data_IF_167887791485
#
_entry.id   IF_167887791485
#
_cell.length_a   1.000
_cell.length_b   1.000
_cell.length_c   1.000
_cell.angle_alpha   90.00
_cell.angle_beta   90.00
_cell.angle_gamma   90.00
#
_symmetry.space_group_name_H-M   'P 1'
#
loop_
_entity.id
_entity.type
_entity.pdbx_description
1 polymer ?
#
# COMPACT_ATOMS: atom_id res chain seq x y z
N UNK A 1 22.89 -17.72 16.16
CA UNK A 1 21.50 -17.59 14.88
C UNK A 1 21.33 -18.55 14.03
N UNK A 2 20.53 -19.47 13.46
CA UNK A 2 20.35 -20.61 12.87
C UNK A 2 19.76 -19.95 11.37
N UNK A 3 19.82 -19.38 10.04
CA UNK A 3 19.17 -19.72 9.18
C UNK A 3 18.32 -20.60 8.55
N UNK A 4 17.09 -20.59 9.37
CA UNK A 4 16.38 -21.52 8.65
C UNK A 4 16.16 -22.19 7.26
N UNK A 5 16.16 -22.82 6.48
CA UNK A 5 15.56 -22.78 5.14
C UNK A 5 14.27 -22.89 4.87
N UNK A 6 13.89 -22.54 3.58
CA UNK A 6 12.39 -22.51 3.48
C UNK A 6 11.72 -23.91 3.51
N UNK A 7 10.41 -23.77 4.23
CA UNK A 7 10.04 -24.80 4.30
C UNK A 7 8.47 -24.64 3.59
N UNK A 8 7.20 -25.33 3.73
CA UNK A 8 6.04 -25.36 3.74
C UNK A 8 5.51 -24.12 4.66
N UNK A 9 5.89 -24.08 5.20
CA UNK A 9 5.11 -23.35 6.83
C UNK A 9 6.11 -21.90 7.23
N UNK A 10 7.24 -22.00 6.53
CA UNK A 10 8.13 -20.88 6.69
C UNK A 10 8.78 -20.34 5.19
N UNK A 11 8.24 -19.22 4.51
CA UNK A 11 8.86 -18.77 3.81
C UNK A 11 9.50 -17.03 3.34
N UNK A 12 10.06 -17.02 3.70
CA UNK A 12 11.08 -15.68 4.41
C UNK A 12 10.43 -14.28 3.18
N UNK A 13 10.13 -14.57 1.49
CA UNK A 13 9.64 -14.02 0.57
C UNK A 13 8.05 -13.40 1.11
N UNK A 14 7.73 -14.31 1.74
CA UNK A 14 6.03 -13.73 2.13
C UNK A 14 5.95 -13.50 3.76
N UNK A 15 6.93 -13.49 4.45
CA UNK A 15 6.73 -12.96 5.85
C UNK A 15 7.57 -11.74 5.70
N UNK A 16 7.22 -10.62 6.67
CA UNK A 16 7.79 -9.32 7.33
C UNK A 16 7.54 -10.28 8.78
N UNK A 17 8.93 -9.73 9.35
CA UNK A 17 8.87 -10.22 11.15
C UNK A 17 8.77 -8.59 11.47
N UNK A 18 8.32 -8.47 12.74
CA UNK A 18 8.15 -7.43 13.24
C UNK A 18 5.80 -7.35 12.93
N UNK A 19 5.59 -7.74 11.96
CA UNK A 19 4.69 -7.07 11.12
C UNK A 19 3.19 -6.98 12.06
N UNK A 20 2.93 -8.07 12.39
CA UNK A 20 2.08 -7.99 13.65
C UNK A 20 1.59 -6.90 14.50
N UNK A 21 2.83 -6.55 15.34
CA UNK A 21 2.85 -5.85 16.47
C UNK A 21 2.84 -4.17 15.66
N UNK A 22 3.62 -4.37 14.43
CA UNK A 22 3.50 -2.93 13.85
C UNK A 22 2.52 -2.27 12.63
N UNK A 23 1.58 -3.37 12.45
CA UNK A 23 0.57 -3.46 11.43
C UNK A 23 -0.63 -1.81 12.06
N UNK A 24 -0.64 -2.11 12.96
CA UNK A 24 -1.60 -0.34 13.55
C UNK A 24 -0.84 0.80 13.36
N UNK A 25 0.56 0.70 14.20
CA UNK A 25 1.71 1.91 13.97
C UNK A 25 1.49 2.50 12.54
N UNK A 26 1.96 1.19 11.50
CA UNK A 26 1.99 1.72 10.10
C UNK A 26 1.16 2.59 9.53
N UNK A 27 -0.09 1.93 9.84
CA UNK A 27 -1.33 2.22 9.34
C UNK A 27 -1.55 3.76 9.94
N UNK A 28 -1.63 3.92 11.07
CA UNK A 28 -1.62 5.32 12.26
C UNK A 28 -1.34 6.38 11.20
N UNK A 29 0.10 5.92 11.22
CA UNK A 29 1.66 6.94 10.93
C UNK A 29 1.44 6.95 9.20
N UNK A 30 0.79 6.08 8.26
CA UNK A 30 0.89 5.89 7.10
C UNK A 30 2.40 6.06 6.40
N UNK A 31 3.01 5.50 6.79
CA UNK A 31 4.39 5.11 6.88
C UNK A 31 5.13 3.60 7.67
N UNK A 32 5.80 2.78 6.97
CA UNK A 32 6.82 2.08 7.16
C UNK A 32 7.84 1.81 7.02
N UNK A 33 8.70 1.96 8.09
CA UNK A 33 10.09 1.52 8.72
C UNK A 33 10.30 0.08 8.15
N UNK A 34 11.82 0.12 7.18
CA UNK A 34 11.84 -1.54 6.31
C UNK A 34 13.31 -1.96 7.02
N UNK A 35 13.31 -2.59 7.73
CA UNK A 35 14.83 -2.76 8.10
C UNK A 35 15.36 -4.02 7.20
N UNK A 36 16.73 -4.57 7.69
CA UNK A 36 17.13 -5.92 7.32
C UNK A 36 17.25 -7.12 8.54
N UNK A 37 17.14 -6.97 9.51
CA UNK A 37 17.39 -7.64 10.57
C UNK A 37 16.30 -7.38 11.45
N UNK A 38 16.17 -8.49 12.25
CA UNK A 38 15.29 -8.28 13.51
C UNK A 38 15.44 -7.45 14.69
N UNK A 39 17.42 -7.80 14.95
CA UNK A 39 17.03 -7.24 16.17
C UNK A 39 16.73 -5.29 15.74
N UNK A 40 17.15 -5.26 14.59
CA UNK A 40 16.75 -3.40 14.32
C UNK A 40 15.28 -3.70 14.72
N UNK A 41 14.55 -4.42 14.55
CA UNK A 41 12.90 -4.42 14.76
C UNK A 41 12.81 -3.99 15.76
N UNK A 42 13.25 -5.27 16.92
CA UNK A 42 12.95 -5.27 18.26
C UNK A 42 13.45 -3.81 19.05
N UNK A 43 14.62 -3.22 18.44
CA UNK A 43 15.41 -2.18 19.14
C UNK A 43 14.69 -0.84 18.75
N UNK A 44 14.24 -0.86 17.32
CA UNK A 44 13.05 0.22 17.45
C UNK A 44 11.72 0.24 18.07
N UNK A 45 11.38 -1.00 18.12
CA UNK A 45 9.86 -0.79 18.79
C UNK A 45 10.00 -0.23 20.27
N UNK A 46 11.45 -1.10 20.81
CA UNK A 46 11.89 -0.66 22.08
C UNK A 46 11.72 0.88 22.51
N UNK A 47 12.09 1.29 21.57
CA UNK A 47 12.50 3.09 21.57
C UNK A 47 11.13 3.95 20.80
N UNK A 48 9.85 3.16 20.49
CA UNK A 48 8.64 3.91 20.32
C UNK A 48 8.49 3.90 18.53
N UNK A 49 9.19 3.24 17.72
CA UNK A 49 9.31 3.21 16.57
C UNK A 49 8.46 1.98 16.35
N UNK A 50 7.24 1.75 16.59
CA UNK A 50 6.52 0.50 16.27
C UNK A 50 6.67 0.00 14.88
N UNK A 51 6.15 1.62 14.01
CA UNK A 51 6.05 1.26 12.57
C UNK A 51 6.84 0.19 12.05
N UNK A 52 7.98 -0.28 12.70
CA UNK A 52 9.11 -0.91 12.26
C UNK A 52 9.47 -2.29 11.87
N UNK A 53 9.40 -2.96 10.21
CA UNK A 53 9.24 -4.18 9.71
C UNK A 53 10.72 -4.67 9.29
N UNK A 54 10.91 -6.04 9.55
CA UNK A 54 12.59 -6.37 8.25
C UNK A 54 12.09 -7.59 7.38
N UNK A 55 12.65 -7.78 6.71
CA UNK A 55 12.83 -8.19 5.43
C UNK A 55 13.37 -9.95 5.89
N UNK A 56 14.34 -9.92 6.70
CA UNK A 56 15.03 -10.60 7.99
C UNK A 56 15.90 -11.60 6.76
N UNK A 57 16.89 -10.87 6.02
CA UNK A 57 18.18 -11.40 5.49
C UNK A 57 17.47 -11.85 3.89
N UNK A 58 16.73 -11.07 3.70
CA UNK A 58 16.08 -10.88 1.92
C UNK A 58 15.92 -9.43 1.56
N UNK A 59 16.31 -9.38 0.27
CA UNK A 59 15.64 -8.03 -0.47
C UNK A 59 14.24 -8.29 -0.46
N UNK A 60 13.88 -6.91 -0.24
CA UNK A 60 12.49 -6.61 -0.75
C UNK A 60 11.71 -7.28 -2.01
N UNK A 61 10.64 -8.33 -1.52
CA UNK A 61 10.39 -9.60 -2.41
C UNK A 61 8.50 -8.48 -2.75
N UNK A 62 8.31 -8.97 -4.15
CA UNK A 62 6.57 -8.39 -4.70
C UNK A 62 5.93 -8.98 -3.67
N UNK A 63 6.02 -10.16 -2.84
CA UNK A 63 5.11 -10.75 -1.46
C UNK A 63 4.90 -9.38 -0.79
N UNK A 64 6.23 -9.19 -0.18
CA UNK A 64 6.50 -8.12 1.02
C UNK A 64 5.57 -6.89 0.72
N UNK A 65 6.05 -6.33 -0.79
CA UNK A 65 5.30 -5.20 -0.98
C UNK A 65 4.16 -5.46 -1.26
N UNK A 66 3.32 -6.58 -1.45
CA UNK A 66 1.95 -6.46 -1.34
C UNK A 66 1.33 -6.57 -0.05
N UNK A 67 1.91 -7.16 1.21
CA UNK A 67 1.97 -6.96 2.31
C UNK A 67 1.76 -5.59 2.75
N UNK A 68 2.81 -4.75 2.42
CA UNK A 68 2.91 -3.79 2.98
C UNK A 68 2.41 -2.44 2.37
N UNK A 69 1.61 -2.45 1.14
CA UNK A 69 0.22 -2.15 0.73
C UNK A 69 -0.71 -2.17 1.09
N UNK A 70 -1.36 -3.02 2.06
CA UNK A 70 -2.26 -2.88 2.53
C UNK A 70 -2.34 -1.80 3.87
N UNK A 71 -1.39 -1.45 4.26
CA UNK A 71 -1.42 -1.11 5.36
C UNK A 71 -0.41 0.46 5.13
N UNK A 72 0.49 0.93 3.82
CA UNK A 72 0.89 2.27 3.93
C UNK A 72 1.23 2.24 2.47
N UNK A 73 1.26 3.50 1.96
CA UNK A 73 1.93 4.10 1.03
C UNK A 73 3.13 4.33 0.95
N UNK A 74 4.28 4.63 2.29
CA UNK A 74 5.43 5.24 2.63
C UNK A 74 5.90 4.53 3.35
N UNK A 75 7.11 4.27 2.68
CA UNK A 75 8.16 3.08 3.17
C UNK A 75 9.39 3.85 3.51
N UNK A 76 10.07 4.03 4.62
CA UNK A 76 11.25 4.14 5.02
C UNK A 76 11.82 3.09 4.83
N UNK A 77 13.23 3.31 4.06
CA UNK A 77 14.19 2.14 4.01
C UNK A 77 15.65 2.31 4.89
N UNK A 78 15.68 1.38 5.58
CA UNK A 78 16.95 1.62 6.87
C UNK A 78 17.67 0.22 6.41
N UNK A 79 18.34 0.09 5.01
CA UNK A 79 19.11 -0.44 4.96
C UNK A 79 20.55 0.14 4.66
N UNK A 80 21.84 -0.72 4.26
CA UNK A 80 22.85 -0.68 4.94
C UNK A 80 23.51 0.23 3.36
N UNK A 81 23.88 1.10 3.35
CA UNK A 81 24.20 2.66 2.62
C UNK A 81 24.94 2.06 1.24
N UNK A 82 25.15 0.58 0.94
CA UNK A 82 25.55 0.39 0.21
C UNK A 82 24.64 -0.25 -1.32
N UNK A 83 23.74 1.06 -1.43
CA UNK A 83 22.11 0.96 -2.45
C UNK A 83 22.68 1.12 -3.58
N UNK A 84 23.90 1.53 -4.36
CA UNK A 84 24.28 1.70 -5.31
C UNK A 84 25.46 0.21 -5.49
N UNK A 85 26.18 -0.70 -5.01
CA UNK A 85 26.73 -2.11 -5.26
C UNK A 85 25.74 -3.03 -5.03
N UNK A 86 24.40 -3.28 -4.08
CA UNK A 86 24.01 -4.04 -4.14
C UNK A 86 22.64 -4.34 -5.24
N UNK A 87 22.72 -5.17 -5.98
CA UNK A 87 21.22 -5.27 -6.99
C UNK A 87 20.21 -5.85 -6.26
N UNK A 88 20.15 -6.32 -5.36
CA UNK A 88 18.76 -7.11 -4.75
C UNK A 88 17.70 -6.17 -4.16
N UNK A 89 18.29 -5.02 -3.37
CA UNK A 89 18.36 -3.98 -2.90
C UNK A 89 17.63 -3.01 -3.76
N UNK A 90 18.75 -2.74 -4.40
CA UNK A 90 18.09 -1.83 -5.58
C UNK A 90 17.13 -2.34 -6.39
N UNK A 91 17.05 -4.22 -7.07
CA UNK A 91 15.37 -4.25 -7.20
C UNK A 91 14.29 -4.30 -6.67
N UNK A 92 14.23 -4.51 -5.43
CA UNK A 92 13.23 -4.48 -4.63
C UNK A 92 12.77 -2.63 -4.56
N UNK A 93 13.70 -2.03 -4.28
CA UNK A 93 13.51 -0.45 -4.28
C UNK A 93 12.56 -0.20 -5.81
N UNK A 94 13.33 -0.23 -6.72
CA UNK A 94 12.64 -0.45 -8.48
C UNK A 94 10.84 -1.14 -8.37
N UNK A 95 10.91 -2.04 -7.56
CA UNK A 95 9.48 -3.10 -7.44
C UNK A 95 8.77 -2.25 -6.44
N UNK A 96 8.98 -1.54 -5.61
CA UNK A 96 8.44 -0.60 -4.71
C UNK A 96 7.86 0.93 -5.51
N UNK A 97 8.68 1.11 -6.57
CA UNK A 97 8.39 2.36 -6.98
C UNK A 97 7.08 2.12 -8.29
N UNK A 98 7.36 0.86 -8.55
CA UNK A 98 6.22 0.35 -10.09
C UNK A 98 5.27 -0.03 -9.14
N UNK A 99 5.08 0.29 -7.87
CA UNK A 99 3.49 -0.69 -7.83
C UNK A 99 3.47 0.84 -6.53
N UNK A 100 4.20 2.19 -6.81
CA UNK A 100 3.16 3.41 -6.54
C UNK A 100 3.57 3.40 -4.41
N UNK A 101 4.73 3.14 -4.50
CA UNK A 101 5.40 3.60 -2.87
C UNK A 101 6.15 4.65 -3.26
N UNK A 102 5.80 5.97 -1.96
CA UNK A 102 6.73 6.63 -1.61
C UNK A 102 7.92 6.05 -1.05
N UNK A 103 8.97 6.63 -1.75
CA UNK A 103 10.05 6.12 -0.76
C UNK A 103 11.13 6.44 -0.25
N UNK A 104 11.48 6.67 0.87
CA UNK A 104 12.28 7.84 1.57
C UNK A 104 13.67 6.56 2.21
N UNK A 105 15.02 7.11 1.84
CA UNK A 105 15.95 6.35 2.84
C UNK A 105 16.40 7.19 3.55
N UNK A 106 16.46 6.00 4.70
CA UNK A 106 17.28 6.75 6.03
C UNK A 106 18.97 6.61 6.26
N UNK A 107 19.38 7.98 5.98
CA UNK A 107 21.10 7.88 5.64
C UNK A 107 21.50 7.67 6.70
N UNK A 108 22.16 6.74 7.37
CA UNK A 108 23.16 7.23 8.67
C UNK A 108 24.32 7.49 8.55
N UNK A 109 25.14 7.70 9.36
CA UNK A 109 26.61 8.44 9.68
C UNK A 109 27.67 7.36 8.34
N UNK A 110 28.36 7.71 8.04
CA UNK A 110 29.24 7.18 6.97
C UNK A 110 30.49 6.36 8.05
N UNK A 111 29.98 5.15 8.20
CA UNK A 111 30.80 4.04 9.40
C UNK A 111 29.64 3.33 9.33
N UNK A 112 28.44 3.09 8.63
CA UNK A 112 27.25 1.92 8.32
C UNK A 112 26.96 1.17 9.84
N UNK A 113 26.35 1.79 10.65
CA UNK A 113 26.13 1.18 11.66
C UNK A 113 24.68 0.94 11.33
N UNK A 114 23.69 -0.04 11.94
CA UNK A 114 22.86 -0.71 11.49
C UNK A 114 21.74 0.13 12.83
N UNK A 115 20.09 0.11 11.95
CA UNK A 115 19.73 0.57 13.09
C UNK A 115 19.50 0.15 14.53
N UNK A 116 19.56 -0.74 14.93
CA UNK A 116 20.03 -1.33 16.14
C UNK A 116 21.05 -0.88 17.08
N UNK A 117 22.36 -0.38 16.65
CA UNK A 117 23.59 0.11 16.62
C UNK A 117 23.30 2.24 17.15
N UNK A 118 22.83 2.23 16.09
CA UNK A 118 22.55 3.50 16.60
C UNK A 118 21.62 3.82 17.47
N UNK A 119 20.10 3.03 17.72
CA UNK A 119 19.80 3.05 19.06
C UNK A 119 20.36 2.72 20.37
N UNK A 120 21.07 2.40 20.15
CA UNK A 120 21.71 1.39 21.77
C UNK A 120 22.91 2.62 21.80
N UNK A 121 23.60 3.59 20.87
CA UNK A 121 24.50 4.58 21.36
C UNK A 121 23.47 5.58 21.97
N UNK A 122 22.51 6.10 20.82
CA UNK A 122 21.70 6.86 21.36
C UNK A 122 20.10 6.75 21.03
N UNK A 123 18.98 6.72 21.11
CA UNK A 123 18.11 6.50 20.37
C UNK A 123 17.34 7.90 20.17
N UNK A 124 17.93 9.48 20.49
CA UNK A 124 17.77 10.63 19.61
C UNK A 124 18.04 10.78 18.64
N UNK A 125 19.41 9.98 18.38
CA UNK A 125 20.33 9.95 16.56
C UNK A 125 19.17 9.12 15.81
N UNK A 126 18.38 7.85 15.85
CA UNK A 126 17.37 7.37 15.31
C UNK A 126 16.66 7.89 15.11
N UNK A 127 16.09 9.08 16.26
CA UNK A 127 14.86 9.73 15.96
C UNK A 127 15.07 10.94 14.78
N UNK A 128 15.95 11.33 14.76
CA UNK A 128 16.48 12.43 13.88
C UNK A 128 16.92 11.45 12.55
N UNK A 129 17.37 10.64 12.35
CA UNK A 129 17.58 10.14 10.95
C UNK A 129 16.04 9.94 10.43
N UNK A 130 14.96 8.91 11.14
CA UNK A 130 13.73 9.07 10.13
C UNK A 130 13.11 10.32 10.13
N UNK A 131 13.56 11.32 11.16
CA UNK A 131 12.86 12.95 10.59
C UNK A 131 13.28 13.37 9.67
N UNK A 132 14.67 12.98 9.07
CA UNK A 132 15.34 13.43 7.76
C UNK A 132 15.63 13.05 6.62
N UNK A 133 14.99 11.71 7.02
CA UNK A 133 14.88 10.64 5.79
C UNK A 133 14.32 11.32 4.24
N UNK A 134 15.19 11.22 3.52
CA UNK A 134 15.36 11.51 2.19
C UNK A 134 14.49 11.18 0.98
N UNK A 135 13.85 11.44 0.12
CA UNK A 135 13.41 11.29 -1.48
C UNK A 135 14.64 10.15 -1.95
N UNK A 136 13.84 9.34 -2.31
CA UNK A 136 14.89 8.04 -3.38
C UNK A 136 15.68 8.87 -4.11
N UNK A 137 14.41 9.10 -5.10
CA UNK A 137 14.92 10.43 -6.06
C UNK A 137 16.21 11.50 -5.66
N UNK A 138 15.73 12.14 -4.19
CA UNK A 138 17.14 12.80 -4.38
C UNK A 138 18.76 12.52 -4.21
N UNK A 139 17.83 11.09 -3.53
CA UNK A 139 19.81 9.72 -3.57
C UNK A 139 19.94 9.83 -4.76
N UNK A 140 18.83 9.21 -6.01
CA UNK A 140 19.87 9.28 -6.84
C UNK A 140 20.62 10.22 -7.90
N UNK A 141 19.79 11.28 -7.35
CA UNK A 141 20.23 12.28 -8.13
C UNK A 141 21.59 13.19 -7.24
N UNK A 142 21.74 12.97 -5.93
CA UNK A 142 22.89 13.34 -5.58
C UNK A 142 23.82 11.88 -5.89
N UNK A 143 23.74 11.07 -5.87
CA UNK A 143 24.47 9.89 -6.38
C UNK A 143 25.07 10.08 -7.63
N UNK A 144 24.13 10.16 -8.71
CA UNK A 144 24.46 10.87 -9.95
C UNK A 144 25.69 11.96 -10.21
N UNK A 145 25.06 12.84 -9.70
CA UNK A 145 25.76 14.15 -9.98
C UNK A 145 27.12 14.38 -9.33
N UNK A 146 27.31 13.42 -8.04
CA UNK A 146 29.08 13.15 -7.83
C UNK A 146 29.50 12.58 -7.86
N UNK A 147 29.03 11.38 -8.55
CA UNK A 147 30.01 10.79 -9.31
C UNK A 147 30.22 11.37 -10.86
N UNK A 148 29.57 11.93 -11.70
CA UNK A 148 29.76 12.73 -12.97
C UNK A 148 29.43 14.08 -13.44
N UNK A 149 30.47 14.58 -14.58
CA UNK A 149 30.38 15.99 -14.48
C UNK A 149 29.13 16.25 -15.19
N UNK A 150 28.34 17.02 -14.47
CA UNK A 150 27.37 17.50 -15.19
C UNK A 150 27.52 18.85 -16.56
N UNK A 151 28.91 19.15 -16.24
CA UNK A 151 29.35 20.15 -17.69
C UNK A 151 29.60 19.71 -18.74
N UNK A 152 30.08 18.26 -18.98
CA UNK A 152 30.21 17.55 -20.13
C UNK A 152 29.15 16.82 -20.63
N UNK A 153 29.32 16.54 -21.91
CA UNK A 153 28.55 15.68 -22.99
C UNK A 153 28.49 14.40 -22.22
N UNK A 154 29.44 13.79 -22.02
CA UNK A 154 29.77 12.16 -21.35
C UNK A 154 28.95 12.23 -20.02
N UNK A 155 29.25 13.11 -19.12
CA UNK A 155 28.78 13.54 -17.72
C UNK A 155 27.10 13.31 -17.79
N UNK A 156 26.33 14.86 -18.66
CA UNK A 156 25.08 14.73 -18.83
C UNK A 156 24.33 13.14 -19.21
N UNK A 157 25.22 12.60 -19.94
CA UNK A 157 24.78 10.94 -20.33
C UNK A 157 24.58 10.08 -19.51
N UNK A 158 26.00 10.07 -18.66
CA UNK A 158 25.67 9.02 -17.74
C UNK A 158 24.98 9.14 -16.43
N UNK A 159 24.60 10.42 -16.50
CA UNK A 159 23.70 11.12 -15.25
C UNK A 159 22.03 10.36 -15.21
N UNK A 160 22.15 10.98 -16.81
CA UNK A 160 20.67 10.25 -17.30
C UNK A 160 20.34 8.79 -17.05
N UNK A 161 21.78 7.73 -17.44
CA UNK A 161 21.56 6.49 -17.52
C UNK A 161 20.96 6.07 -15.83
N UNK A 162 21.46 7.00 -14.95
CA UNK A 162 20.60 6.68 -13.59
C UNK A 162 19.79 7.32 -12.76
N UNK A 163 19.21 8.27 -13.71
CA UNK A 163 18.62 9.41 -13.17
C UNK A 163 16.83 8.90 -13.74
N UNK A 164 17.19 8.64 -15.42
CA UNK A 164 15.92 8.59 -16.19
C UNK A 164 15.39 7.26 -15.86
N UNK A 165 15.73 6.18 -15.71
CA UNK A 165 15.22 4.72 -15.14
C UNK A 165 14.25 5.14 -13.64
N UNK A 166 14.79 5.79 -13.35
CA UNK A 166 14.33 6.13 -11.81
C UNK A 166 12.71 6.57 -12.10
N UNK A 167 13.06 8.03 -12.95
CA UNK A 167 11.88 8.75 -12.80
C UNK A 167 10.91 7.66 -13.84
N UNK A 168 11.42 6.82 -15.02
CA UNK A 168 10.19 5.98 -15.61
C UNK A 168 8.85 5.03 -15.27
N UNK A 169 9.95 4.83 -13.49
CA UNK A 169 9.45 3.91 -12.92
C UNK A 169 7.93 4.47 -12.42
N UNK A 170 8.21 5.86 -11.86
CA UNK A 170 6.72 6.61 -11.30
C UNK A 170 5.37 6.28 -12.13
N UNK A 171 4.56 5.83 -11.61
CA UNK A 171 2.81 5.40 -12.35
C UNK A 171 2.71 6.87 -12.71
N UNK A 172 2.69 7.95 -11.65
CA UNK A 172 2.07 9.33 -12.11
C UNK A 172 2.88 9.96 -12.80
N UNK A 173 2.38 10.42 -14.12
CA UNK A 173 2.16 11.85 -15.42
C UNK A 173 2.94 12.67 -14.47
N UNK A 174 2.26 13.42 -13.92
CA UNK A 174 2.29 14.44 -12.82
C UNK A 174 3.91 14.43 -12.56
N UNK A 175 4.04 13.63 -11.76
CA UNK A 175 5.32 13.40 -10.89
C UNK A 175 6.57 13.15 -11.60
N UNK A 176 6.49 12.17 -12.63
CA UNK A 176 7.10 12.12 -13.49
C UNK A 176 7.82 13.66 -14.21
N UNK A 177 6.74 14.10 -14.62
CA UNK A 177 7.03 15.24 -15.32
C UNK A 177 7.55 16.66 -14.17
N UNK A 178 7.50 16.33 -13.30
CA UNK A 178 8.32 17.50 -12.22
C UNK A 178 9.50 16.79 -12.06
N UNK A 179 10.10 15.54 -11.95
CA UNK A 179 10.99 15.26 -11.97
C UNK A 179 12.02 15.65 -12.75
N UNK A 180 11.36 15.12 -14.41
CA UNK A 180 11.99 15.59 -15.30
C UNK A 180 12.37 17.13 -15.61
N UNK A 181 11.34 17.65 -15.24
CA UNK A 181 11.87 19.14 -15.12
C UNK A 181 13.03 19.42 -14.20
N UNK A 182 13.01 18.63 -13.20
CA UNK A 182 14.06 18.79 -12.00
C UNK A 182 15.38 18.44 -12.39
N UNK A 183 15.66 17.33 -13.25
CA UNK A 183 16.56 17.01 -13.89
C UNK A 183 16.87 18.03 -15.33
N UNK A 184 16.26 18.35 -16.28
CA UNK A 184 16.65 19.24 -17.11
C UNK A 184 16.93 20.85 -16.68
N UNK A 185 16.68 20.93 -15.92
CA UNK A 185 17.24 21.99 -14.77
C UNK A 185 18.25 22.07 -14.14
N UNK A 186 18.82 20.74 -13.53
CA UNK A 186 20.48 20.73 -13.18
C UNK A 186 21.08 20.51 -14.56
N UNK A 187 20.65 19.77 -15.34
CA UNK A 187 21.43 19.56 -16.66
C UNK A 187 21.86 20.78 -17.08
N UNK A 188 21.05 21.74 -17.07
CA UNK A 188 21.20 22.82 -18.42
C UNK A 188 20.78 22.39 -19.27
N UNK A 189 19.55 21.62 -20.06
CA UNK A 189 19.63 21.00 -21.19
C UNK A 189 17.44 21.50 -21.24
N UNK A 190 17.06 21.13 -22.50
CA UNK A 190 15.81 21.75 -22.81
C UNK A 190 15.04 20.37 -22.06
N UNK A 191 13.59 20.66 -21.51
CA UNK A 191 12.75 19.55 -20.72
C UNK A 191 12.76 18.65 -22.19
N UNK A 192 12.44 19.01 -23.44
CA UNK A 192 11.56 18.24 -24.92
C UNK A 192 12.63 16.88 -24.64
N UNK A 193 14.08 17.51 -24.67
CA UNK A 193 15.03 16.62 -24.85
C UNK A 193 14.94 15.20 -24.00
N UNK A 194 15.40 15.97 -22.93
CA UNK A 194 14.91 15.01 -21.47
C UNK A 194 13.89 13.66 -21.72
N UNK A 195 12.30 14.39 -22.11
CA UNK A 195 11.15 13.06 -22.69
C UNK A 195 11.25 12.92 -23.28
N UNK A 196 12.31 13.21 -24.70
CA UNK A 196 12.52 12.72 -25.73
C UNK A 196 13.74 11.28 -25.15
N UNK A 197 14.46 11.50 -24.26
CA UNK A 197 15.03 9.76 -23.99
C UNK A 197 14.45 9.15 -23.53
N UNK A 198 13.39 9.80 -21.93
CA UNK A 198 12.48 8.65 -21.50
C UNK A 198 11.18 8.11 -22.31
N UNK A 199 10.64 9.05 -23.27
CA UNK A 199 10.05 7.83 -24.40
C UNK A 199 11.13 6.70 -24.93
N UNK A 200 11.80 7.07 -25.45
CA UNK A 200 12.80 5.94 -26.24
C UNK A 200 13.30 4.77 -24.95
N UNK A 201 13.38 5.21 -23.97
CA UNK A 201 13.70 4.07 -23.22
C UNK A 201 12.33 2.71 -23.13
N UNK A 202 12.80 1.88 -23.34
CA UNK A 202 11.88 0.35 -23.29
C UNK A 202 11.42 0.39 -21.69
N UNK A 203 10.15 0.50 -21.43
CA UNK A 203 9.71 -0.48 -20.09
C UNK A 203 10.43 -1.57 -19.76
N UNK A 204 11.37 -1.69 -18.98
CA UNK A 204 12.40 -2.32 -18.53
C UNK A 204 11.36 -3.48 -17.55
N UNK A 205 10.16 -3.42 -17.57
CA UNK A 205 9.72 -4.60 -16.69
C UNK A 205 10.09 -5.93 -16.74
N UNK A 206 11.36 -6.03 -15.50
CA UNK A 206 11.37 -7.03 -15.25
C UNK A 206 11.21 -7.94 -14.67
N UNK A 207 9.68 -8.53 -15.45
CA UNK A 207 9.25 -9.60 -14.16
C UNK A 207 9.80 -10.81 -15.04
N UNK A 208 10.74 -11.58 -14.17
CA UNK A 208 11.14 -12.72 -14.63
C UNK A 208 10.18 -13.77 -14.75
N UNK A 209 9.15 -14.39 -16.05
CA UNK A 209 8.00 -15.29 -15.89
C UNK A 209 8.79 -16.00 -15.61
N UNK A 210 8.29 -16.72 -14.19
CA UNK A 210 8.51 -18.02 -13.07
C UNK A 210 7.55 -18.42 -14.10
N UNK A 211 8.52 -19.61 -14.36
CA UNK A 211 8.22 -20.95 -14.69
C UNK A 211 7.54 -21.78 -13.75
N UNK A 212 6.27 -22.22 -13.54
CA UNK A 212 5.27 -23.09 -13.41
C UNK A 212 5.42 -23.10 -11.82
N UNK A 213 4.63 -22.62 -11.03
CA UNK A 213 3.63 -23.27 -10.04
C UNK A 213 2.35 -22.78 -10.48
N UNK A 214 1.47 -23.57 -10.26
CA UNK A 214 0.04 -23.87 -11.00
C UNK A 214 -1.28 -23.11 -10.13
N UNK A 215 -0.96 -21.94 -9.92
CA UNK A 215 -1.99 -20.61 -9.95
C UNK A 215 -1.62 -19.43 -11.11
N UNK A 216 -2.30 -19.71 -12.10
CA UNK A 216 -2.55 -18.42 -12.97
C UNK A 216 -3.18 -17.70 -12.56
N UNK A 217 -2.42 -16.59 -11.87
CA UNK A 217 -3.08 -15.20 -11.57
C UNK A 217 -2.18 -14.36 -13.28
N UNK A 218 -2.98 -14.39 -14.28
CA UNK A 218 -3.23 -13.55 -14.85
C UNK A 218 -2.78 -11.64 -14.83
N UNK A 219 -1.41 -11.75 -14.86
CA UNK A 219 -1.21 -10.18 -14.48
C UNK A 219 -0.45 -9.36 -15.32
N UNK A 220 -1.11 -9.43 -16.74
CA UNK A 220 -0.83 -9.01 -17.78
C UNK A 220 -1.68 -7.59 -18.14
N UNK A 221 -2.48 -7.37 -17.40
CA UNK A 221 -3.40 -6.44 -18.27
C UNK A 221 -3.68 -5.12 -17.52
N UNK A 222 -3.26 -4.47 -16.19
CA UNK A 222 -3.86 -3.87 -15.50
C UNK A 222 -2.52 -2.60 -15.48
N UNK A 223 -2.79 -1.39 -16.22
CA UNK A 223 -1.47 -0.03 -15.90
C UNK A 223 -1.87 0.76 -15.04
N UNK A 224 -3.28 0.34 -14.29
CA UNK A 224 -3.59 1.31 -13.03
C UNK A 224 -3.51 0.69 -11.62
N UNK A 225 -2.04 -0.19 -11.67
CA UNK A 225 -1.95 -1.30 -10.44
C UNK A 225 -1.98 -0.62 -8.95
N UNK A 226 -2.45 0.44 -8.65
CA UNK A 226 -2.30 0.87 -7.32
C UNK A 226 -3.37 1.40 -6.34
N UNK A 227 -4.36 1.69 -7.03
CA UNK A 227 -5.37 2.04 -6.33
C UNK A 227 -7.00 1.27 -5.98
N UNK A 228 -7.04 0.99 -7.00
CA UNK A 228 -8.33 -0.62 -7.25
C UNK A 228 -7.63 -1.48 -6.26
N UNK A 229 -6.48 -2.20 -6.25
CA UNK A 229 -6.11 -3.55 -5.18
C UNK A 229 -6.06 -3.17 -4.18
N UNK A 230 -5.52 -1.76 -3.39
CA UNK A 230 -5.72 -1.44 -2.63
C UNK A 230 -7.08 -1.21 -1.68
N UNK A 231 -7.78 -0.95 -2.71
CA UNK A 231 -9.42 -0.74 -2.00
C UNK A 231 -9.62 -1.98 -1.94
N UNK A 232 -9.56 -3.02 -3.06
CA UNK A 232 -10.06 -4.69 -2.71
C UNK A 232 -9.67 -4.87 -1.25
N UNK A 233 -8.35 -4.65 -1.06
CA UNK A 233 -7.79 -5.31 -0.09
C UNK A 233 -7.79 -4.75 1.59
N UNK A 234 -8.60 -3.48 1.09
CA UNK A 234 -9.20 -2.72 2.46
C UNK A 234 -10.05 -3.25 2.94
N UNK A 235 -11.30 -3.80 1.70
CA UNK A 235 -12.78 -4.13 1.97
C UNK A 235 -12.18 -5.62 2.12
N UNK A 236 -11.86 -6.99 1.20
CA UNK A 236 -11.42 -7.84 1.95
C UNK A 236 -10.85 -8.28 3.64
N UNK A 237 -10.22 -6.81 4.16
CA UNK A 237 -9.54 -7.23 5.48
C UNK A 237 -11.13 -6.52 6.34
N UNK A 238 -11.55 -6.22 6.09
CA UNK A 238 -12.77 -5.05 6.85
C UNK A 238 -13.95 -6.47 6.76
N UNK A 239 -14.50 -7.49 6.15
CA UNK A 239 -15.33 -8.42 5.95
C UNK A 239 -14.90 -9.16 6.68
N UNK A 240 -13.37 -10.15 6.68
CA UNK A 240 -12.47 -10.47 7.35
C UNK A 240 -12.69 -10.28 8.93
N UNK A 241 -13.01 -9.32 9.25
CA UNK A 241 -12.65 -8.37 10.76
C UNK A 241 -14.47 -8.82 11.49
N UNK A 242 -15.19 -8.06 10.37
CA UNK A 242 -16.83 -8.31 10.50
C UNK A 242 -16.82 -9.72 10.70
N UNK A 243 -16.39 -10.96 9.62
CA UNK A 243 -16.60 -12.03 10.15
C UNK A 243 -16.16 -12.82 11.11
N UNK A 244 -15.37 -12.48 11.19
CA UNK A 244 -14.80 -12.64 13.05
C UNK A 244 -15.45 -12.11 14.30
N UNK A 245 -16.03 -11.23 14.53
CA UNK A 245 -16.47 -10.56 15.72
C UNK A 245 -17.70 -9.59 14.51
N UNK A 246 -19.22 -10.10 14.61
CA UNK A 246 -19.99 -9.32 13.83
C UNK A 246 -20.58 -8.19 14.72
N UNK A 247 -19.79 -7.97 15.65
CA UNK A 247 -20.79 -6.66 16.44
C UNK A 247 -18.99 -5.46 15.58
N UNK A 248 -18.75 -5.89 14.89
CA UNK A 248 -17.89 -4.94 14.52
C UNK A 248 -18.87 -3.96 13.01
N UNK A 249 -19.52 -4.91 12.63
CA UNK A 249 -20.46 -4.19 11.64
C UNK A 249 -20.91 -3.07 12.50
N UNK A 250 -21.52 -2.79 13.36
CA UNK A 250 -22.09 -1.55 13.81
C UNK A 250 -20.74 -0.18 13.70
N UNK A 251 -19.47 -0.86 13.63
CA UNK A 251 -18.71 0.26 13.08
C UNK A 251 -18.41 1.06 12.03
N UNK A 252 -19.18 0.00 11.04
CA UNK A 252 -19.74 0.46 9.24
C UNK A 252 -21.20 1.25 9.60
N UNK A 253 -20.47 2.72 9.60
CA UNK A 253 -22.02 3.61 9.35
C UNK A 253 -22.59 3.37 7.97
N UNK A 254 -23.98 3.75 7.73
CA UNK A 254 -24.38 3.65 6.63
C UNK A 254 -23.73 4.71 5.70
N UNK A 255 -23.14 5.75 6.12
CA UNK A 255 -22.57 6.94 5.14
C UNK A 255 -21.55 6.47 4.31
N UNK A 256 -21.01 5.45 5.15
CA UNK A 256 -19.82 4.79 4.64
C UNK A 256 -19.63 3.74 3.82
N UNK A 257 -20.91 3.52 3.26
CA UNK A 257 -21.57 1.93 2.72
C UNK A 257 -21.07 2.57 0.76
N UNK A 258 -20.93 3.81 0.54
CA UNK A 258 -20.56 4.57 -0.68
C UNK A 258 -19.55 4.54 -0.96
N UNK A 259 -18.76 3.56 0.13
CA UNK A 259 -17.14 4.24 -0.30
C UNK A 259 -16.51 2.65 -0.65
N UNK A 260 -17.54 1.73 -0.54
CA UNK A 260 -17.40 0.24 -1.01
C UNK A 260 -17.45 -0.44 -2.55
N UNK A 261 -16.74 -1.54 -2.89
CA UNK A 261 -17.02 -1.75 -4.30
C UNK A 261 -18.72 -2.84 -3.82
N UNK A 262 -19.77 -2.45 -5.11
CA UNK A 262 -20.91 -2.94 -5.12
C UNK A 262 -21.05 -4.12 -4.15
N UNK A 263 -20.38 -5.19 -4.81
CA UNK A 263 -20.36 -6.47 -3.96
C UNK A 263 -20.52 -6.91 -2.49
N UNK A 264 -18.62 -5.73 -1.78
CA UNK A 264 -18.98 -5.51 -0.68
C UNK A 264 -19.85 -5.00 0.30
N UNK A 265 -20.54 -3.99 -0.54
CA UNK A 265 -21.57 -3.07 -0.25
C UNK A 265 -22.85 -4.37 0.24
N UNK A 266 -23.46 -4.81 -0.94
CA UNK A 266 -24.07 -6.13 -0.74
C UNK A 266 -24.19 -6.66 0.30
N UNK A 267 -22.96 -7.56 0.55
CA UNK A 267 -22.96 -8.47 1.58
C UNK A 267 -22.82 -7.84 2.97
N UNK A 268 -22.19 -6.26 3.12
CA UNK A 268 -22.14 -6.08 4.50
C UNK A 268 -23.74 -5.86 4.90
N UNK A 269 -24.27 -5.03 3.98
CA UNK A 269 -26.05 -4.72 3.66
C UNK A 269 -26.57 -5.86 4.46
N UNK A 270 -26.41 -6.80 3.58
CA UNK A 270 -27.05 -8.30 3.30
C UNK A 270 -26.47 -9.04 4.82
N UNK A 271 -25.34 -8.89 5.55
CA UNK A 271 -25.02 -9.41 6.51
C UNK A 271 -25.72 -8.58 8.15
N UNK A 272 -25.96 -7.28 7.85
CA UNK A 272 -26.56 -6.66 9.09
C UNK A 272 -28.13 -6.65 9.12
N UNK A 273 -28.75 -6.65 7.82
CA UNK A 273 -29.83 -7.24 8.03
C UNK A 273 -30.12 -8.61 9.13
N UNK A 274 -29.44 -9.74 8.24
CA UNK A 274 -29.16 -10.98 9.49
C UNK A 274 -29.17 -10.65 10.61
N UNK A 275 -27.97 -10.20 10.81
CA UNK A 275 -27.79 -9.82 12.39
C UNK A 275 -28.99 -8.77 12.88
N UNK A 276 -29.63 -8.26 12.56
CA UNK A 276 -30.84 -7.56 13.13
C UNK A 276 -32.18 -8.08 13.17
N UNK A 277 -32.16 -9.35 12.20
CA UNK A 277 -33.40 -10.38 12.49
C UNK A 277 -33.25 -10.60 13.23
N UNK A 278 -31.90 -11.75 13.67
CA UNK A 278 -31.46 -12.70 15.00
C UNK A 278 -31.60 -11.99 16.41
N UNK A 279 -31.14 -10.86 16.29
CA UNK A 279 -31.37 -9.81 17.42
C UNK A 279 -32.59 -10.25 17.91
N UNK A 280 -33.73 -9.96 16.61
CA UNK A 280 -34.94 -9.12 16.88
C UNK A 280 -35.55 -11.07 17.91
N UNK A 281 -35.07 -12.06 17.20
CA UNK A 281 -35.91 -13.32 17.77
C UNK A 281 -35.08 -13.42 18.91
N UNK A 282 -33.66 -12.91 19.38
CA UNK A 282 -33.55 -13.59 20.76
C UNK A 282 -33.68 -12.81 22.04
N UNK A 283 -35.20 -12.13 21.77
CA UNK A 283 -35.65 -11.32 23.24
C UNK A 283 -36.15 -12.14 23.77
N UNK A 284 -36.18 -13.57 23.54
CA UNK A 284 -37.03 -14.64 24.03
C UNK A 284 -35.83 -15.39 25.32
N UNK A 285 -34.68 -15.91 24.57
CA UNK A 285 -34.24 -16.93 25.30
C UNK A 285 -32.32 -16.40 24.97
N UNK A 286 -31.38 -16.65 26.27
CA UNK A 286 -30.23 -16.78 26.38
C UNK A 286 -29.15 -15.79 25.68
N UNK A 287 -27.81 -15.49 26.00
CA UNK A 287 -27.01 -14.85 25.59
C UNK A 287 -26.11 -15.75 24.70
N UNK A 288 -25.76 -14.92 23.46
CA UNK A 288 -24.83 -15.22 22.32
C UNK A 288 -23.45 -15.53 23.01
N UNK A 289 -22.49 -16.60 22.95
CA UNK A 289 -21.39 -16.74 23.20
C UNK A 289 -20.79 -16.77 21.62
N UNK A 290 -20.47 -15.66 21.43
CA UNK A 290 -19.78 -14.92 19.91
C UNK A 290 -18.68 -15.90 19.11
N UNK A 291 -18.53 -17.20 19.57
CA UNK A 291 -17.65 -17.69 19.27
C UNK A 291 -17.93 -18.83 18.23
N UNK A 292 -19.18 -19.18 18.62
CA UNK A 292 -20.09 -20.57 17.83
C UNK A 292 -21.25 -20.56 17.44
N UNK A 293 -21.54 -19.11 16.80
CA UNK A 293 -22.90 -19.13 15.87
C UNK A 293 -21.93 -18.60 15.35
N UNK A 294 -21.31 -18.69 14.39
CA UNK A 294 -20.61 -18.14 12.71
C UNK A 294 -21.08 -19.53 12.02
N UNK A 295 -21.12 -20.28 11.85
CA UNK A 295 -22.02 -21.30 11.46
C UNK A 295 -23.34 -21.04 11.31
N UNK A 296 -24.38 -20.67 12.10
CA UNK A 296 -25.34 -20.83 12.06
C UNK A 296 -25.96 -19.31 10.86
N UNK A 297 -25.23 -18.15 11.29
CA UNK A 297 -24.76 -17.10 10.70
C UNK A 297 -24.27 -17.41 8.78
N UNK A 298 -23.43 -18.11 9.61
CA UNK A 298 -23.44 -18.75 8.01
C UNK A 298 -24.35 -19.62 6.78
N UNK A 299 -24.91 -20.38 7.64
CA UNK A 299 -26.28 -21.52 7.53
C UNK A 299 -27.26 -20.53 6.88
N UNK A 300 -27.61 -19.07 7.89
CA UNK A 300 -28.65 -18.10 7.10
C UNK A 300 -29.00 -17.68 6.26
N UNK A 301 -27.39 -17.12 6.12
CA UNK A 301 -26.77 -16.45 4.29
C UNK A 301 -26.82 -16.94 3.46
N UNK A 302 -26.92 -18.11 4.04
CA UNK A 302 -26.50 -19.21 2.38
C UNK A 302 -27.92 -19.77 1.87
N UNK A 303 -29.01 -19.78 3.21
CA UNK A 303 -30.32 -19.76 2.91
C UNK A 303 -31.40 -18.80 2.31
N UNK A 304 -30.93 -17.87 2.21
CA UNK A 304 -31.49 -16.53 1.93
C UNK A 304 -30.96 -16.35 0.42
N UNK A 305 -32.24 -16.78 -0.63
CA UNK A 305 -32.03 -17.03 -1.68
C UNK A 305 -32.19 -15.86 -2.91
N UNK A 306 -32.93 -14.71 -2.04
CA UNK A 306 -32.91 -13.08 -2.01
C UNK A 306 -31.79 -12.19 -2.50
N UNK A 307 -30.56 -12.85 -1.46
CA UNK A 307 -29.29 -12.18 -1.71
C UNK A 307 -28.44 -13.10 -2.93
N UNK A 308 -28.81 -14.34 -3.51
CA UNK A 308 -28.35 -14.68 -4.61
C UNK A 308 -28.86 -13.86 -6.24
N UNK A 309 -30.13 -14.04 -5.58
CA UNK A 309 -30.69 -13.16 -7.07
C UNK A 309 -30.65 -11.99 -7.31
N UNK A 310 -30.56 -10.52 -6.32
CA UNK A 310 -30.31 -9.53 -6.86
C UNK A 310 -29.29 -8.87 -7.12
N UNK A 311 -28.15 -9.74 -6.72
CA UNK A 311 -27.01 -9.80 -7.13
C UNK A 311 -25.89 -9.80 -8.29
N UNK A 312 -27.26 -10.31 -9.49
CA UNK A 312 -26.98 -10.94 -10.86
C UNK A 312 -25.62 -11.77 -10.84
N UNK A 313 -25.19 -12.16 -9.79
CA UNK A 313 -23.89 -13.24 -9.80
C UNK A 313 -23.87 -14.00 -9.50
N UNK A 314 -23.81 -15.25 -10.80
CA UNK A 314 -23.42 -16.62 -10.10
C UNK A 314 -22.13 -16.62 -9.10
N UNK A 315 -21.98 -15.89 -8.03
CA UNK A 315 -20.79 -15.46 -7.11
C UNK A 315 -20.92 -16.57 -6.03
N UNK A 316 -19.55 -17.67 -6.17
CA UNK A 316 -19.57 -18.83 -5.04
C UNK A 316 -19.04 -18.06 -3.81
N UNK A 317 -20.32 -17.55 -2.81
CA UNK A 317 -20.42 -17.03 -1.15
C UNK A 317 -19.90 -17.93 -0.95
N UNK A 318 -20.09 -19.34 -1.30
CA UNK A 318 -19.06 -20.33 0.03
C UNK A 318 -18.11 -20.00 -0.45
N UNK A 319 -16.86 -20.28 -1.60
CA UNK A 319 -15.88 -19.79 -1.38
C UNK A 319 -15.58 -18.73 -0.68
N UNK A 320 -16.15 -17.43 -1.00
CA UNK A 320 -15.59 -16.55 -0.57
C UNK A 320 -15.48 -16.33 0.75
N UNK A 321 -16.63 -17.07 1.98
CA UNK A 321 -16.80 -16.83 3.10
C UNK A 321 -15.61 -18.07 3.79
N UNK A 322 -15.93 -19.36 2.96
CA UNK A 322 -14.41 -20.00 3.52
C UNK A 322 -13.17 -19.05 3.82
N UNK A 323 -13.07 -18.34 2.07
CA UNK A 323 -11.77 -17.90 2.31
C UNK A 323 -11.54 -16.68 3.24
N UNK A 324 -12.01 -15.77 3.45
CA UNK A 324 -12.59 -14.94 4.27
C UNK A 324 -12.30 -15.41 5.85
N UNK A 325 -13.41 -16.32 6.36
CA UNK A 325 -13.52 -16.92 7.85
C UNK A 325 -12.06 -17.24 7.55
N UNK A 326 -11.50 -18.13 7.73
CA UNK A 326 -9.86 -18.15 7.53
C UNK A 326 -9.01 -17.48 7.70
N UNK A 327 -9.20 -16.75 7.21
CA UNK A 327 -7.98 -15.40 7.38
C UNK A 327 -8.19 -14.50 8.29
N UNK A 328 -10.11 -14.82 8.90
CA UNK A 328 -10.04 -14.01 10.02
C UNK A 328 -9.56 -14.66 11.39
N UNK A 329 -9.90 -15.96 10.85
CA UNK A 329 -9.09 -17.19 12.17
C UNK A 329 -7.85 -16.72 12.64
N UNK A 330 -6.92 -16.84 11.58
CA UNK A 330 -5.33 -17.02 11.12
C UNK A 330 -4.62 -15.56 11.31
N UNK A 331 -4.94 -14.38 10.69
CA UNK A 331 -4.56 -13.08 10.84
C UNK A 331 -5.06 -12.08 12.07
N UNK A 332 -5.49 -12.57 12.58
CA UNK A 332 -6.39 -11.19 13.30
C UNK A 332 -6.29 -11.19 14.51
N UNK A 333 -6.11 -10.27 15.82
CA UNK A 333 -6.90 -10.85 17.11
C UNK A 333 -8.06 -10.64 17.32
N UNK A 334 -8.73 -10.35 18.64
CA UNK A 334 -10.26 -10.25 18.78
C UNK A 334 -10.05 -8.39 19.19
N UNK A 335 -9.34 -8.31 19.60
CA UNK A 335 -10.02 -6.47 19.69
C UNK A 335 -9.25 -5.75 18.19
N UNK A 336 -10.32 -5.82 17.18
CA UNK A 336 -10.19 -4.87 15.67
C UNK A 336 -10.33 -3.60 15.71
N UNK A 337 -11.31 -3.01 16.86
CA UNK A 337 -12.45 -2.10 16.29
C UNK A 337 -11.18 -1.14 15.96
N UNK A 338 -10.42 -0.44 16.63
CA UNK A 338 -9.35 0.43 16.02
C UNK A 338 -9.02 0.47 14.13
N UNK A 339 -8.91 -1.17 14.09
CA UNK A 339 -7.94 -1.68 13.07
C UNK A 339 -9.29 -1.62 11.60
N UNK A 340 -10.67 -1.51 11.92
CA UNK A 340 -12.03 -0.99 10.97
C UNK A 340 -11.89 0.14 10.91
N UNK A 341 -11.68 0.57 11.76
CA UNK A 341 -11.71 2.15 11.58
C UNK A 341 -11.03 2.86 10.82
N UNK A 342 -9.73 2.52 11.09
CA UNK A 342 -8.95 2.77 9.93
C UNK A 342 -8.81 2.43 8.66
N UNK A 343 -9.32 0.92 8.37
CA UNK A 343 -9.41 0.59 7.27
C UNK A 343 -10.66 1.69 6.30
N UNK A 344 -11.53 1.62 7.38
CA UNK A 344 -12.53 3.03 6.37
C UNK A 344 -12.20 3.81 6.11
N UNK A 345 -11.52 5.10 7.11
CA UNK A 345 -10.91 6.53 6.88
C UNK A 345 -9.80 6.13 5.79
N UNK A 346 -9.16 5.01 5.78
CA UNK A 346 -8.30 4.61 4.34
C UNK A 346 -9.32 4.53 3.05
N UNK A 347 -10.31 3.74 3.16
CA UNK A 347 -11.17 3.51 2.09
C UNK A 347 -11.34 5.02 1.88
N UNK A 348 -11.82 5.70 2.27
CA UNK A 348 -12.98 7.17 2.34
C UNK A 348 -11.86 7.95 1.60
N UNK A 349 -10.50 8.08 2.34
CA UNK A 349 -9.73 8.95 1.41
C UNK A 349 -8.92 8.46 0.04
N UNK A 350 -9.34 6.88 -0.12
CA UNK A 350 -8.99 6.87 -1.55
C UNK A 350 -10.19 7.40 -2.57
N UNK A 351 -11.35 6.90 -1.36
CA UNK A 351 -12.94 7.21 -2.65
C UNK A 351 -12.81 9.03 -2.86
N UNK A 352 -12.13 9.99 -1.73
CA UNK A 352 -12.27 11.57 -2.32
C UNK A 352 -10.73 11.71 -3.21
N UNK A 353 -9.98 10.76 -3.27
CA UNK A 353 -8.78 10.81 -4.22
C UNK A 353 -9.46 10.36 -5.83
N UNK A 354 -10.27 9.77 -5.28
CA UNK A 354 -10.50 9.48 -7.16
C UNK A 354 -11.59 10.05 -7.33
N UNK A 355 -12.58 10.61 -6.91
CA UNK A 355 -13.33 11.78 -7.44
C UNK A 355 -12.96 13.18 -7.44
N UNK A 356 -11.71 13.28 -6.67
CA UNK A 356 -11.10 14.82 -7.48
C UNK A 356 -9.70 14.63 -8.69
N UNK A 357 -9.55 13.00 -8.77
CA UNK A 357 -9.01 12.52 -9.68
C UNK A 357 -9.79 13.14 -11.32
N UNK A 358 -11.08 12.66 -11.05
CA UNK A 358 -12.42 12.47 -12.04
C UNK A 358 -12.54 14.31 -12.10
N UNK A 359 -12.87 14.85 -11.09
CA UNK A 359 -13.33 16.61 -10.93
C UNK A 359 -12.35 17.56 -11.80
N UNK A 360 -10.86 16.68 -12.13
CA UNK A 360 -10.05 17.76 -12.25
C UNK A 360 -9.71 17.11 -13.68
N UNK A 361 -10.26 15.81 -14.20
CA UNK A 361 -10.40 15.68 -15.67
C UNK A 361 -11.68 16.24 -16.16
N UNK A 362 -12.91 16.40 -15.68
CA UNK A 362 -14.28 17.05 -16.50
C UNK A 362 -13.49 18.53 -16.20
N UNK A 363 -13.12 19.41 -15.21
CA UNK A 363 -12.66 20.80 -15.21
C UNK A 363 -11.58 20.79 -16.54
N UNK A 364 -10.69 19.58 -16.64
CA UNK A 364 -10.01 20.26 -18.03
C UNK A 364 -10.73 19.96 -19.18
N UNK A 365 -11.49 18.81 -19.41
CA UNK A 365 -12.97 18.86 -20.87
C UNK A 365 -13.40 20.16 -20.57
N UNK A 366 -14.79 20.67 -19.91
CA UNK A 366 -15.07 22.03 -19.55
C UNK A 366 -14.40 23.29 -20.58
N UNK A 367 -13.28 23.33 -19.55
CA UNK A 367 -12.03 24.05 -20.16
C UNK A 367 -11.61 24.24 -21.49
N UNK A 368 -11.49 23.58 -22.05
CA UNK A 368 -11.36 23.24 -23.75
C UNK A 368 -12.46 23.60 -24.32
N UNK A 369 -14.07 22.93 -24.05
CA UNK A 369 -15.01 23.43 -24.61
C UNK A 369 -15.66 25.07 -23.98
N UNK A 370 -14.81 25.41 -23.27
CA UNK A 370 -15.39 27.12 -23.21
C UNK A 370 -16.60 27.03 -22.24
N UNK A 371 -16.64 26.03 -21.49
CA UNK A 371 -18.16 26.58 -20.38
C UNK A 371 -17.71 26.83 -19.45
N UNK A 372 -17.83 28.24 -19.56
CA UNK A 372 -17.42 28.48 -17.67
C UNK A 372 -18.55 28.65 -16.63
N UNK A 373 -19.51 28.39 -16.97
CA UNK A 373 -20.39 28.05 -15.34
C UNK A 373 -20.55 26.68 -15.20
N UNK A 374 -19.69 25.69 -16.10
CA UNK A 374 -19.79 24.06 -15.52
C UNK A 374 -18.24 23.89 -14.93
N UNK A 375 -17.42 24.79 -15.34
CA UNK A 375 -16.06 24.51 -14.98
C UNK A 375 -15.49 25.43 -13.45
N UNK A 376 -16.78 26.51 -13.25
CA UNK A 376 -16.95 26.84 -11.51
C UNK A 376 -17.66 26.17 -10.68
N UNK A 377 -18.47 25.59 -11.32
CA UNK A 377 -19.48 24.52 -10.37
C UNK A 377 -18.24 23.12 -10.06
N UNK A 378 -17.60 23.02 -10.89
CA UNK A 378 -16.51 21.62 -10.89
C UNK A 378 -15.55 22.18 -9.38
N UNK A 379 -14.78 23.73 -9.52
CA UNK A 379 -14.04 24.11 -8.82
C UNK A 379 -14.33 24.17 -7.33
N UNK A 380 -15.81 24.38 -7.29
CA UNK A 380 -16.55 23.99 -6.18
C UNK A 380 -16.98 23.00 -5.61
N UNK A 381 -17.29 21.87 -6.23
CA UNK A 381 -17.16 20.41 -5.76
C UNK A 381 -15.85 20.32 -5.80
N UNK A 382 -14.53 20.39 -6.42
CA UNK A 382 -13.04 20.15 -6.22
C UNK A 382 -12.46 20.87 -4.67
N UNK A 383 -13.48 21.97 -4.49
CA UNK A 383 -12.90 22.63 -2.91
C UNK A 383 -13.35 22.46 -2.10
N UNK A 384 -14.70 21.45 -2.17
CA UNK A 384 -15.75 20.91 -1.04
C UNK A 384 -15.32 19.58 -0.79
N UNK A 385 -14.24 18.62 -1.82
CA UNK A 385 -13.34 17.32 -1.54
C UNK A 385 -12.78 17.47 -0.66
N UNK A 386 -12.00 18.57 -1.19
CA UNK A 386 -10.55 18.65 -0.93
C UNK A 386 -10.44 18.91 0.87
N UNK A 387 -11.73 19.49 1.33
CA UNK A 387 -11.77 19.90 2.51
C UNK A 387 -11.98 18.69 3.41
N UNK A 388 -12.52 17.54 2.46
CA UNK A 388 -13.23 16.34 3.51
C UNK A 388 -11.81 15.02 3.97
N UNK A 389 -10.97 15.87 2.90
CA UNK A 389 -9.75 14.57 2.54
C UNK A 389 -8.28 15.12 4.12
#
# INVERSE_FOLDING_TARGET
>A
YINTPQTLLYDKSNILYGLNNAKLAVRKNNQCVVTEGYTDVILCHQTGFENTVASSGTALTPQHLNILKRYSENLLLAFDMDIAGDSATKRGINLAQERGFNIKIIETYSGAKDPADIILENPKNWEKFVNEARSIMDYYFDSAFSAFNKDTAEGKKEIGKIVLPAIKRFPNKIEQSCWVQKLSQKLDIREEAVLEELRKMKSDTVFPKEKNSGLKTDWSQDKNFGVEERKKLLEEKIISLVLKNPENLNLVEDSQYPFFSDKTRIFLEGLKKFVEEQKSQEEKDLPIQAGKDFKAIFAGIMSDNNLQEEAGFKFDLKNFLATFSLRAEVEYEEDSCEEIKLCILQLKNINIKEKLNKVSKDIKEAEKVQDHQKVNNLIEEFNKLTKEL
#
